data_IF_855421847093
#
_entry.id   IF_855421847093
#
_cell.length_a   1.000
_cell.length_b   1.000
_cell.length_c   1.000
_cell.angle_alpha   90.00
_cell.angle_beta   90.00
_cell.angle_gamma   90.00
#
_symmetry.space_group_name_H-M   'P 1'
#
loop_
_entity.id
_entity.type
_entity.pdbx_description
1 polymer ?
#
# COMPACT_ATOMS: atom_id res chain seq x y z
N UNK A 1 -28.14 2.00 -7.78
CA UNK A 1 -27.54 2.22 -6.44
C UNK A 1 -26.24 2.64 -7.00
N UNK A 2 -25.67 4.05 -6.82
CA UNK A 2 -24.32 4.30 -6.76
C UNK A 2 -23.90 3.86 -6.05
N UNK A 3 -22.70 2.99 -6.18
CA UNK A 3 -21.47 2.59 -5.22
C UNK A 3 -21.07 3.91 -4.03
N UNK A 4 -20.86 4.29 -2.89
CA UNK A 4 -20.18 5.17 -2.65
C UNK A 4 -18.82 5.23 -2.67
N UNK A 5 -17.99 6.27 -3.44
CA UNK A 5 -16.88 6.44 -3.80
C UNK A 5 -15.37 5.65 -3.01
N UNK A 6 -15.23 5.65 -1.92
CA UNK A 6 -15.11 4.65 -0.48
C UNK A 6 -15.06 3.68 -0.51
N UNK A 7 -16.35 2.86 -1.56
CA UNK A 7 -16.80 1.56 -1.18
C UNK A 7 -15.50 0.97 -2.74
N UNK A 8 -15.74 2.19 -3.75
CA UNK A 8 -14.98 1.83 -5.01
C UNK A 8 -13.28 1.77 -4.72
N UNK A 9 -13.12 2.62 -3.59
CA UNK A 9 -11.81 2.94 -3.64
C UNK A 9 -11.11 1.39 -2.85
N UNK A 10 -12.01 1.25 -1.39
CA UNK A 10 -12.05 -0.18 -0.93
C UNK A 10 -11.58 -1.85 -1.28
N UNK A 11 -12.76 -1.89 -3.06
CA UNK A 11 -12.95 -2.78 -3.60
C UNK A 11 -11.53 -2.44 -4.59
N UNK A 12 -10.50 -1.72 -5.05
CA UNK A 12 -9.59 -1.54 -5.72
C UNK A 12 -8.30 -1.73 -5.13
N UNK A 13 -8.42 -1.66 -3.87
CA UNK A 13 -7.37 -1.82 -2.68
C UNK A 13 -7.46 -3.49 -2.84
N UNK A 14 -9.06 -3.85 -2.29
CA UNK A 14 -8.94 -5.19 -2.04
C UNK A 14 -8.39 -6.15 -2.98
N UNK A 15 -8.72 -5.82 -4.37
CA UNK A 15 -8.13 -6.45 -5.61
C UNK A 15 -6.90 -6.32 -5.43
N UNK A 16 -5.91 -5.05 -5.31
CA UNK A 16 -4.46 -5.06 -4.90
C UNK A 16 -3.70 -6.58 -4.11
N UNK A 17 -4.69 -6.35 -2.64
CA UNK A 17 -4.52 -6.98 -1.44
C UNK A 17 -4.65 -8.81 -2.03
N UNK A 18 -5.57 -9.32 -3.01
CA UNK A 18 -6.30 -9.87 -3.26
C UNK A 18 -5.16 -10.89 -4.05
N UNK A 19 -3.95 -9.96 -4.95
CA UNK A 19 -2.87 -10.51 -5.96
C UNK A 19 -2.00 -10.77 -5.09
N UNK A 20 -1.31 -9.97 -3.88
CA UNK A 20 -0.44 -10.04 -2.51
C UNK A 20 -0.64 -11.32 -2.03
N UNK A 21 -2.21 -11.78 -1.79
CA UNK A 21 -2.29 -12.99 -0.79
C UNK A 21 -1.68 -14.19 -1.05
N UNK A 22 -1.58 -14.66 -2.10
CA UNK A 22 -0.91 -15.67 -2.90
C UNK A 22 0.53 -15.94 -2.35
N UNK A 23 1.21 -15.30 -2.43
CA UNK A 23 2.87 -14.69 -1.52
C UNK A 23 3.09 -14.55 -0.44
N UNK A 24 1.90 -13.51 0.20
CA UNK A 24 2.77 -13.13 1.66
C UNK A 24 1.19 -13.50 2.61
N UNK A 25 1.72 -13.88 3.88
CA UNK A 25 0.54 -13.71 5.38
C UNK A 25 -0.10 -12.93 5.36
N UNK A 26 -1.08 -13.04 6.43
CA UNK A 26 -1.88 -12.35 6.70
C UNK A 26 -1.39 -10.83 7.50
N UNK A 27 -0.37 -11.34 8.47
CA UNK A 27 0.31 -9.91 8.77
C UNK A 27 0.97 -8.87 7.78
N UNK A 28 1.36 -9.70 6.76
CA UNK A 28 2.00 -9.00 5.27
C UNK A 28 0.83 -8.27 5.27
N UNK A 29 -0.62 -8.92 4.44
CA UNK A 29 -1.26 -7.99 3.85
C UNK A 29 -2.05 -7.15 4.89
N UNK A 30 -1.99 -7.12 6.08
CA UNK A 30 -2.36 -6.05 6.74
C UNK A 30 -1.93 -5.00 6.79
N UNK A 31 -0.22 -5.01 6.69
CA UNK A 31 0.55 -4.22 6.79
C UNK A 31 0.96 -3.02 5.19
N UNK A 32 0.71 -4.18 4.39
CA UNK A 32 -0.11 -3.53 2.92
C UNK A 32 -1.10 -2.92 2.44
N UNK A 33 -1.97 -3.47 3.20
CA UNK A 33 -3.15 -2.38 3.40
C UNK A 33 -2.85 -0.74 4.10
N UNK A 34 -2.43 -1.57 5.60
CA UNK A 34 -1.64 -0.01 5.99
C UNK A 34 -0.92 1.16 5.23
N UNK A 35 -0.06 0.75 4.50
CA UNK A 35 0.89 1.07 3.49
C UNK A 35 -0.53 2.20 2.46
N UNK A 36 -1.34 1.74 1.95
CA UNK A 36 -2.04 2.36 0.62
C UNK A 36 -2.98 3.01 1.70
N UNK A 37 -3.75 2.80 2.76
CA UNK A 37 -4.12 3.68 3.67
C UNK A 37 -3.39 5.04 4.34
N UNK A 38 -2.04 4.83 4.56
CA UNK A 38 -1.18 6.16 4.47
C UNK A 38 -0.91 6.76 3.64
N UNK A 39 -0.77 6.37 2.56
CA UNK A 39 -0.61 7.28 1.13
C UNK A 39 -1.91 7.83 0.74
N UNK A 40 -2.98 7.46 1.03
CA UNK A 40 -4.16 8.24 0.66
C UNK A 40 -4.65 9.05 2.23
N UNK A 41 -4.00 8.91 3.30
CA UNK A 41 -4.06 10.40 4.26
C UNK A 41 -2.82 10.64 3.98
N UNK A 42 -2.09 10.58 2.93
CA UNK A 42 -1.07 11.70 2.98
C UNK A 42 -1.20 12.51 1.47
N UNK A 43 -2.29 12.07 0.52
CA UNK A 43 -2.83 12.82 -0.18
C UNK A 43 -3.43 13.71 -0.22
N UNK A 44 -4.61 13.30 1.24
CA UNK A 44 -5.07 14.41 1.53
C UNK A 44 -4.81 15.98 2.38
N UNK A 45 -4.21 15.39 2.99
CA UNK A 45 -2.65 16.05 3.98
C UNK A 45 -2.08 17.28 2.64
N UNK A 46 -1.60 16.95 1.41
CA UNK A 46 -0.95 17.42 0.86
C UNK A 46 -1.75 18.33 -0.46
N UNK A 47 -2.45 18.04 -0.25
CA UNK A 47 -3.80 18.81 -1.02
C UNK A 47 -4.73 20.45 -0.40
N UNK A 48 -4.04 20.15 1.04
CA UNK A 48 -4.82 21.63 2.16
C UNK A 48 -6.56 21.74 1.62
N UNK A 49 -6.77 20.02 1.89
CA UNK A 49 -8.63 20.52 1.69
C UNK A 49 -9.08 19.02 1.54
N UNK A 50 -10.60 19.08 1.86
CA UNK A 50 -11.56 18.14 1.94
C UNK A 50 -11.03 16.64 0.57
N UNK A 51 -10.23 16.67 -0.17
CA UNK A 51 -9.62 16.05 -1.63
C UNK A 51 -10.54 14.45 -0.87
N UNK A 52 -11.69 14.19 -1.60
CA UNK A 52 -12.03 12.70 -1.63
C UNK A 52 -10.99 11.77 -3.17
N UNK A 53 -10.06 11.16 -2.70
CA UNK A 53 -9.35 10.46 -2.94
C UNK A 53 -9.86 9.74 -4.25
N UNK A 54 -9.62 10.11 -6.12
CA UNK A 54 -10.61 9.99 -6.91
C UNK A 54 -9.82 8.68 -7.31
N UNK A 55 -10.95 7.77 -8.23
CA UNK A 55 -10.64 6.32 -8.12
C UNK A 55 -9.06 6.04 -9.58
N UNK A 56 -9.30 7.44 -10.45
CA UNK A 56 -7.21 7.09 -11.39
C UNK A 56 -6.24 7.12 -9.94
N UNK A 57 -6.33 8.07 -9.34
CA UNK A 57 -5.48 8.16 -8.10
C UNK A 57 -5.35 6.70 -7.20
N UNK A 58 -6.79 6.42 -6.66
CA UNK A 58 -6.45 5.19 -5.90
C UNK A 58 -5.94 3.99 -7.00
N UNK A 59 -6.21 4.17 -8.21
CA UNK A 59 -5.50 3.31 -9.18
C UNK A 59 -4.03 3.35 -8.88
N UNK A 60 -3.52 4.41 -9.12
CA UNK A 60 -2.11 4.34 -9.05
C UNK A 60 -1.29 3.81 -8.09
N UNK A 61 -1.77 4.53 -7.23
CA UNK A 61 -2.19 3.76 -5.50
C UNK A 61 -1.42 1.89 -5.65
N UNK A 62 -2.29 1.56 -5.70
CA UNK A 62 -2.46 0.30 -5.94
C UNK A 62 -1.34 -0.06 -6.77
N UNK A 63 -1.19 0.17 -8.14
CA UNK A 63 -0.45 -0.47 -9.38
C UNK A 63 1.04 -0.48 -8.56
N UNK A 64 1.71 0.68 -7.80
CA UNK A 64 2.67 1.47 -7.49
C UNK A 64 3.39 0.17 -6.40
N UNK A 65 2.26 -0.35 -5.31
CA UNK A 65 2.49 -0.99 -4.90
C UNK A 65 2.40 -2.08 -5.55
N UNK A 66 1.72 -2.22 -6.02
CA UNK A 66 2.10 -3.75 -6.72
C UNK A 66 3.41 -4.23 -7.28
N UNK A 67 3.90 -2.91 -8.26
CA UNK A 67 5.22 -2.91 -8.81
C UNK A 67 6.41 -2.98 -7.64
N UNK A 68 5.93 -2.13 -6.50
CA UNK A 68 6.91 -2.37 -5.14
C UNK A 68 7.37 -3.44 -4.71
N UNK A 69 6.31 -4.71 -4.87
CA UNK A 69 6.10 -6.05 -4.07
C UNK A 69 6.66 -6.87 -5.35
N UNK A 70 6.76 -6.34 -6.25
CA UNK A 70 6.87 -7.14 -7.61
C UNK A 70 5.84 -8.62 -7.79
N UNK A 71 4.30 -7.68 -7.47
CA UNK A 71 2.89 -8.64 -7.31
C UNK A 71 2.79 -8.20 -8.80
N UNK A 72 3.02 -7.29 -9.70
CA UNK A 72 2.74 -6.95 -11.31
C UNK A 72 2.67 -8.38 -12.06
N UNK A 73 3.53 -9.11 -12.05
CA UNK A 73 4.07 -10.69 -12.48
C UNK A 73 3.24 -11.61 -12.39
N UNK A 74 2.48 -11.80 -11.02
CA UNK A 74 1.94 -12.92 -10.24
C UNK A 74 1.00 -13.23 -11.02
N UNK A 75 1.21 -14.58 -11.28
CA UNK A 75 -0.14 -15.43 -12.32
C UNK A 75 -1.15 -14.78 -11.52
N UNK A 76 -2.35 -14.83 -12.17
CA UNK A 76 -3.76 -14.47 -11.70
C UNK A 76 -4.23 -16.18 -11.00
N UNK A 77 -4.74 -16.45 -10.13
CA UNK A 77 -5.22 -17.37 -9.23
C UNK A 77 -5.41 -18.66 -10.44
N UNK A 78 -5.88 -18.37 -11.67
CA UNK A 78 -6.48 -19.68 -12.29
C UNK A 78 -5.00 -19.59 -13.29
N UNK A 79 -3.81 -19.54 -12.99
CA UNK A 79 -2.97 -19.83 -14.20
C UNK A 79 -1.80 -20.09 -13.54
N UNK A 80 -1.60 -20.69 -12.35
CA UNK A 80 -0.79 -21.53 -11.35
C UNK A 80 -1.45 -22.80 -11.09
N UNK A 81 -0.56 -23.71 -12.13
CA UNK A 81 -0.85 -24.90 -12.40
C UNK A 81 -2.41 -25.86 -12.51
N UNK A 82 -2.18 -26.15 -13.64
CA UNK A 82 -2.86 -27.60 -14.03
C UNK A 82 -3.96 -27.45 -14.65
N UNK A 83 -4.50 -27.83 -15.58
CA UNK A 83 -6.41 -27.77 -16.36
C UNK A 83 -7.34 -27.56 -15.73
N UNK A 84 -7.18 -27.19 -14.12
CA UNK A 84 -8.14 -26.22 -14.02
C UNK A 84 -8.86 -25.16 -14.14
N UNK A 85 -10.16 -24.79 -14.25
CA UNK A 85 -11.00 -23.93 -14.11
C UNK A 85 -11.19 -22.94 -13.08
N UNK A 86 -10.65 -22.13 -13.01
CA UNK A 86 -10.90 -21.24 -11.96
C UNK A 86 -11.67 -21.54 -10.78
N UNK A 87 -11.66 -21.67 -9.78
CA UNK A 87 -13.01 -22.29 -8.63
C UNK A 87 -13.61 -20.68 -8.45
N UNK A 88 -14.64 -20.49 -9.33
CA UNK A 88 -15.01 -18.89 -8.88
C UNK A 88 -15.86 -18.55 -7.35
N UNK A 89 -15.70 -20.13 -6.61
CA UNK A 89 -16.36 -19.68 -5.43
C UNK A 89 -15.32 -19.05 -4.50
N UNK A 90 -13.93 -20.12 -4.76
CA UNK A 90 -12.44 -19.54 -4.29
C UNK A 90 -11.77 -18.51 -3.85
N UNK A 91 -11.84 -17.64 -5.74
CA UNK A 91 -11.72 -16.55 -5.89
C UNK A 91 -12.38 -15.29 -5.28
N UNK A 92 -14.15 -15.46 -5.14
CA UNK A 92 -14.90 -14.58 -4.43
C UNK A 92 -14.82 -14.51 -2.91
N UNK A 93 -14.48 -15.77 -2.13
CA UNK A 93 -14.20 -15.87 -0.87
C UNK A 93 -12.60 -14.88 -0.59
N UNK A 94 -11.86 -15.36 -1.24
CA UNK A 94 -10.54 -14.69 -0.85
C UNK A 94 -10.48 -12.84 -1.41
N UNK A 95 -11.68 -12.42 -2.19
CA UNK A 95 -11.90 -11.25 -2.65
C UNK A 95 -12.93 -10.34 -0.90
N UNK A 96 -13.30 -11.01 -0.61
CA UNK A 96 -14.23 -10.92 0.50
C UNK A 96 -13.44 -10.90 2.10
N UNK A 97 -12.54 -11.64 1.88
CA UNK A 97 -11.43 -11.36 2.75
C UNK A 97 -10.50 -10.14 2.74
N UNK A 98 -10.04 -10.44 1.87
CA UNK A 98 -9.20 -9.23 1.29
C UNK A 98 -9.95 -7.83 1.42
N UNK A 99 -11.38 -7.62 1.10
CA UNK A 99 -12.24 -6.61 1.18
C UNK A 99 -12.54 -6.24 2.77
N UNK A 100 -12.49 -7.50 3.49
CA UNK A 100 -12.54 -7.17 4.84
C UNK A 100 -11.60 -6.46 5.42
N UNK A 101 -10.05 -6.95 5.37
CA UNK A 101 -8.84 -6.85 5.60
C UNK A 101 -8.86 -5.01 5.43
N UNK A 102 -9.03 -4.57 4.18
CA UNK A 102 -8.71 -3.40 3.72
C UNK A 102 -10.02 -2.44 4.81
N UNK A 103 -11.25 -3.18 4.86
CA UNK A 103 -12.06 -2.60 5.75
C UNK A 103 -12.01 -2.01 7.02
N UNK A 104 -10.74 -3.42 7.43
CA UNK A 104 -10.90 -3.21 9.28
C UNK A 104 -9.99 -1.85 9.05
N UNK A 105 -8.57 -2.13 7.86
CA UNK A 105 -7.90 -1.10 8.42
C UNK A 105 -8.20 0.27 7.97
N UNK A 106 -8.83 0.89 7.23
CA UNK A 106 -9.29 2.03 6.84
C UNK A 106 -10.50 2.70 7.64
N UNK A 107 -11.21 1.89 8.42
CA UNK A 107 -11.93 1.95 9.58
C UNK A 107 -10.97 2.11 10.72
N UNK A 108 -9.84 2.06 10.94
CA UNK A 108 -8.53 1.92 12.05
C UNK A 108 -9.02 1.07 13.05
N UNK A 109 -10.07 -0.03 13.09
CA UNK A 109 -9.88 -1.02 14.00
C UNK A 109 -8.70 -2.06 13.94
N UNK A 110 -7.78 -2.27 13.00
CA UNK A 110 -6.40 -3.29 13.25
C UNK A 110 -5.34 -1.89 13.94
N UNK A 111 -4.41 -2.27 14.82
CA UNK A 111 -3.42 -1.50 14.51
C UNK A 111 -2.25 -1.38 13.28
N UNK A 112 -1.45 -0.11 13.31
CA UNK A 112 -0.58 -0.22 12.00
C UNK A 112 0.87 -0.83 12.35
N UNK A 113 1.09 -2.16 11.79
CA UNK A 113 2.45 -2.58 12.07
C UNK A 113 3.15 -1.39 11.73
N UNK A 114 3.01 -0.77 10.54
CA UNK A 114 4.17 -0.22 9.68
C UNK A 114 4.88 0.95 10.02
N UNK A 115 4.06 1.42 11.20
CA UNK A 115 4.09 2.92 11.80
C UNK A 115 4.26 3.84 10.91
N UNK A 116 3.42 4.10 10.31
CA UNK A 116 3.00 5.12 9.26
C UNK A 116 4.02 4.63 7.72
N UNK A 117 4.03 3.64 7.45
CA UNK A 117 5.00 3.56 6.17
C UNK A 117 4.04 4.01 4.98
N UNK A 118 4.58 4.93 3.85
CA UNK A 118 4.13 4.79 2.65
C UNK A 118 4.81 4.37 1.58
N UNK A 119 5.66 3.50 1.68
CA UNK A 119 6.62 2.70 0.58
C UNK A 119 6.57 1.47 1.00
N UNK A 120 6.93 0.30 0.35
CA UNK A 120 7.69 -1.06 0.78
C UNK A 120 8.42 -1.74 -0.44
N UNK A 121 9.28 -2.69 -0.18
CA UNK A 121 9.89 -3.17 -1.06
C UNK A 121 10.79 -4.68 -0.40
N UNK A 122 10.67 -5.55 -1.13
CA UNK A 122 11.36 -7.09 -0.58
C UNK A 122 12.85 -6.71 -0.15
N UNK A 123 12.62 -6.89 1.13
CA UNK A 123 13.69 -6.74 2.26
C UNK A 123 15.08 -7.21 1.57
N UNK A 124 15.17 -7.76 0.01
CA UNK A 124 16.56 -8.29 -0.24
C UNK A 124 16.93 -7.78 -1.38
N UNK A 125 16.17 -6.65 -1.95
CA UNK A 125 16.19 -5.66 -3.13
C UNK A 125 16.78 -4.59 -2.33
N UNK A 126 17.43 -3.71 -2.81
CA UNK A 126 17.68 -2.35 -2.63
C UNK A 126 17.62 -1.02 -3.80
N UNK A 127 16.91 -0.45 -3.68
CA UNK A 127 16.08 0.10 -5.34
C UNK A 127 16.58 1.35 -4.55
N UNK A 128 17.23 2.16 -5.89
CA UNK A 128 17.70 3.41 -5.48
C UNK A 128 16.64 4.67 -4.77
N UNK A 129 15.44 4.60 -4.68
CA UNK A 129 14.40 5.49 -4.51
C UNK A 129 14.69 5.12 -3.11
N UNK A 130 14.64 4.07 -2.49
CA UNK A 130 14.74 3.61 -0.88
C UNK A 130 15.86 4.35 -0.31
N UNK A 131 16.80 4.69 -0.53
CA UNK A 131 17.77 5.72 0.05
C UNK A 131 16.80 6.64 0.42
N UNK A 132 16.18 7.46 0.16
CA UNK A 132 15.48 9.02 0.85
C UNK A 132 14.39 8.28 1.69
N UNK A 133 14.52 7.62 2.16
CA UNK A 133 13.17 6.85 3.22
C UNK A 133 14.10 6.02 4.58
N UNK A 134 13.42 6.09 5.49
CA UNK A 134 13.70 5.77 6.42
C UNK A 134 12.50 4.07 6.65
N UNK A 135 13.79 3.39 6.99
CA UNK A 135 13.16 1.71 7.73
C UNK A 135 12.41 1.86 9.03
N UNK A 136 10.99 1.57 8.60
CA UNK A 136 10.30 1.37 9.61
C UNK A 136 9.74 0.33 10.30
N UNK A 137 9.24 -1.19 9.61
CA UNK A 137 9.46 -2.23 9.59
C UNK A 137 9.94 -3.19 8.86
N UNK A 138 10.18 -4.58 9.70
CA UNK A 138 10.30 -5.28 8.64
C UNK A 138 9.14 -6.51 9.03
N UNK A 139 8.51 -7.14 7.79
CA UNK A 139 7.59 -7.82 8.16
C UNK A 139 7.09 -9.00 6.92
N UNK A 140 7.47 -10.20 7.06
CA UNK A 140 8.27 -11.40 6.42
C UNK A 140 8.92 -10.84 5.69
N UNK A 141 8.95 -10.37 4.08
CA UNK A 141 9.88 -10.50 3.59
C UNK A 141 10.08 -9.24 3.15
N UNK A 142 9.02 -8.13 3.36
CA UNK A 142 8.61 -6.83 3.41
C UNK A 142 9.52 -6.05 3.72
N UNK A 143 10.63 -4.96 3.35
CA UNK A 143 10.97 -3.71 4.31
C UNK A 143 9.83 -2.26 4.13
N UNK A 144 9.29 -2.24 5.16
CA UNK A 144 8.51 -1.03 5.18
C UNK A 144 8.92 0.13 5.32
N UNK A 145 8.68 1.08 4.55
CA UNK A 145 9.55 2.83 4.59
C UNK A 145 8.57 3.79 4.35
N UNK A 146 9.18 4.70 5.47
CA UNK A 146 8.73 6.19 5.54
C UNK A 146 9.09 7.46 5.32
N UNK A 147 9.24 8.21 4.51
CA UNK A 147 9.52 9.64 4.48
C UNK A 147 10.41 9.83 5.34
N UNK A 148 11.60 10.37 4.82
CA UNK A 148 12.91 10.98 6.08
C UNK A 148 11.80 12.35 6.26
N UNK A 149 11.00 12.98 7.16
CA UNK A 149 10.70 14.40 7.35
C UNK A 149 11.77 15.02 7.43
N UNK A 150 12.31 15.67 5.99
CA UNK A 150 13.47 16.46 6.94
C UNK A 150 13.50 17.10 7.97
N UNK A 151 14.83 17.10 7.96
CA UNK A 151 15.53 17.97 8.65
C UNK A 151 15.31 19.18 8.68
N UNK A 152 14.51 20.81 9.31
CA UNK A 152 14.83 22.05 8.59
C UNK A 152 15.91 22.40 8.91
N UNK A 153 17.07 21.35 9.02
CA UNK A 153 18.40 21.97 9.72
C UNK A 153 19.46 21.99 8.35
N UNK A 154 19.21 21.88 7.24
CA UNK A 154 19.92 22.46 6.10
C UNK A 154 19.88 23.87 5.57
N UNK A 155 18.94 24.89 6.48
CA UNK A 155 17.99 26.14 5.89
C UNK A 155 19.04 27.44 6.64
N UNK A 156 19.42 27.20 8.06
CA UNK A 156 19.98 27.68 8.60
C UNK A 156 21.45 28.35 8.58
N UNK A 157 22.28 27.51 7.58
CA UNK A 157 23.66 27.95 7.66
C UNK A 157 24.34 28.64 6.24
N UNK A 158 23.45 29.34 5.60
CA UNK A 158 23.33 30.59 4.58
C UNK A 158 23.19 31.85 4.59
N UNK A 159 22.28 31.99 5.59
CA UNK A 159 21.87 33.43 6.36
C UNK A 159 23.07 34.35 6.97
N UNK A 160 23.87 33.28 7.23
CA UNK A 160 25.31 34.28 8.10
C UNK A 160 26.43 34.64 7.42
N UNK A 161 26.31 34.64 6.37
CA UNK A 161 27.65 34.90 5.21
C UNK A 161 26.92 36.06 4.45
N UNK A 162 25.89 36.81 4.89
CA UNK A 162 25.35 38.06 4.16
C UNK A 162 25.32 39.01 5.21
N UNK A 163 26.16 39.71 6.44
CA UNK A 163 26.00 40.79 6.76
C UNK A 163 27.57 41.31 7.03
#
# INVERSE_FOLDING_TARGET
>A
MLASLESVIREMFAEAILKCSHTHGQSELIALAWTLRNNVERAKHAADDEIILDPAEARELSRSLLADVGADDAPRPAEVQGNGQADPQHDEMAFQQALACVSLVFDGLLPDPTNGASRVHPHDQAPAWANEFEATALIGPLLFLRECSGSEEGNRRDRSARS
#
